data_IF_535362786445
#
_entry.id   IF_535362786445
#
_cell.length_a   1.000
_cell.length_b   1.000
_cell.length_c   1.000
_cell.angle_alpha   90.00
_cell.angle_beta   90.00
_cell.angle_gamma   90.00
#
_symmetry.space_group_name_H-M   'P 1'
#
loop_
_entity.id
_entity.type
_entity.pdbx_description
1 polymer ?
#
# COMPACT_ATOMS: atom_id res chain seq x y z
N UNK A 1 -8.47 -10.76 27.03
CA UNK A 1 -7.75 -11.96 25.96
C UNK A 1 -6.79 -11.30 24.70
N UNK A 2 -6.28 -11.90 24.13
CA UNK A 2 -4.96 -11.59 23.08
C UNK A 2 -5.58 -11.17 21.78
N UNK A 3 -5.10 -10.21 21.09
CA UNK A 3 -5.79 -10.47 19.67
C UNK A 3 -4.30 -9.86 19.21
N UNK A 4 -4.10 -10.80 17.77
CA UNK A 4 -2.58 -10.33 16.93
C UNK A 4 -3.05 -9.90 15.49
N UNK A 5 -3.22 -8.66 14.90
CA UNK A 5 -3.35 -8.41 13.57
C UNK A 5 -1.99 -8.36 12.93
N UNK A 6 -2.05 -9.63 12.08
CA UNK A 6 -0.95 -9.93 10.97
C UNK A 6 -0.94 -8.85 9.77
N UNK A 7 -0.57 -7.77 9.50
CA UNK A 7 -0.14 -7.07 8.04
C UNK A 7 0.49 -7.69 7.17
N UNK A 8 1.24 -8.72 7.14
CA UNK A 8 1.98 -9.78 6.56
C UNK A 8 1.02 -11.11 6.29
N UNK A 9 -0.06 -11.08 6.52
CA UNK A 9 -0.90 -12.52 6.00
C UNK A 9 -0.60 -12.49 4.61
N UNK A 10 -0.13 -13.82 4.09
CA UNK A 10 -0.50 -14.81 2.83
C UNK A 10 1.09 -14.04 2.27
N UNK A 11 1.55 -13.32 2.87
CA UNK A 11 3.02 -12.90 2.69
C UNK A 11 4.26 -13.54 3.02
N UNK A 12 3.87 -14.92 4.00
CA UNK A 12 5.28 -15.42 4.66
C UNK A 12 5.32 -17.00 3.92
N UNK A 13 6.39 -17.09 4.54
CA UNK A 13 6.20 -18.60 4.18
C UNK A 13 5.23 -19.74 4.50
N UNK A 14 4.95 -20.58 3.60
CA UNK A 14 3.81 -22.10 3.24
C UNK A 14 3.89 -22.66 5.09
N UNK A 15 3.03 -22.91 6.10
CA UNK A 15 3.04 -23.47 7.18
C UNK A 15 2.91 -25.08 6.61
N UNK A 16 3.53 -25.83 7.87
CA UNK A 16 3.73 -27.10 7.44
C UNK A 16 2.44 -28.12 6.60
N UNK A 17 1.09 -27.47 6.93
CA UNK A 17 -0.35 -27.69 6.49
C UNK A 17 -0.65 -27.55 5.69
N UNK A 18 0.10 -26.78 4.47
CA UNK A 18 0.16 -26.03 2.63
C UNK A 18 -0.76 -24.66 3.10
N UNK A 19 -0.90 -24.20 3.95
CA UNK A 19 -1.64 -22.93 4.79
C UNK A 19 -0.19 -22.15 3.85
N UNK A 20 -0.72 -20.36 3.97
CA UNK A 20 0.33 -19.58 3.77
C UNK A 20 0.38 -18.56 5.04
N UNK A 21 1.57 -18.44 5.94
CA UNK A 21 1.43 -17.70 6.91
C UNK A 21 1.76 -16.34 6.75
N UNK A 22 2.10 -15.86 7.66
CA UNK A 22 2.70 -14.37 7.57
C UNK A 22 3.54 -14.11 8.66
N UNK A 23 3.82 -12.41 9.37
CA UNK A 23 4.73 -12.77 10.64
C UNK A 23 4.78 -13.65 11.84
N UNK A 24 3.14 -13.98 11.89
CA UNK A 24 2.87 -15.01 12.73
C UNK A 24 2.77 -16.45 12.15
N UNK A 25 3.94 -17.52 12.56
CA UNK A 25 3.60 -18.57 12.02
C UNK A 25 2.20 -19.38 11.98
N UNK A 26 1.34 -18.69 12.56
CA UNK A 26 -0.04 -19.65 12.88
C UNK A 26 -0.85 -18.67 12.47
N UNK A 27 -0.86 -17.84 11.78
CA UNK A 27 -1.70 -17.12 10.82
C UNK A 27 -2.08 -17.99 9.65
N UNK A 28 -3.36 -17.72 9.44
CA UNK A 28 -4.21 -18.95 8.07
C UNK A 28 -4.63 -17.15 7.04
N UNK A 29 -3.92 -17.01 6.27
CA UNK A 29 -4.35 -16.09 5.41
C UNK A 29 -6.26 -15.96 4.89
N UNK A 30 -6.54 -15.13 4.76
CA UNK A 30 -8.50 -14.93 4.96
C UNK A 30 -8.80 -15.43 6.00
N UNK A 31 -8.13 -15.80 6.85
CA UNK A 31 -9.11 -15.99 8.34
C UNK A 31 -8.64 -15.67 9.59
N UNK A 32 -9.74 -15.21 10.39
CA UNK A 32 -9.36 -14.73 11.99
C UNK A 32 -9.70 -16.26 12.62
N UNK A 33 -8.46 -16.92 13.49
CA UNK A 33 -8.55 -17.87 13.88
C UNK A 33 -8.31 -17.85 15.64
N UNK A 34 -8.60 -19.08 16.19
CA UNK A 34 -7.83 -18.79 17.86
C UNK A 34 -7.32 -19.59 17.98
N UNK A 35 -6.02 -19.51 18.74
CA UNK A 35 -4.58 -20.54 18.90
C UNK A 35 -4.31 -20.17 20.28
N UNK A 36 -4.09 -21.46 21.64
CA UNK A 36 -3.93 -20.83 22.53
C UNK A 36 -4.58 -19.79 23.36
N UNK A 37 -5.61 -19.70 23.08
CA UNK A 37 -6.60 -18.60 23.71
C UNK A 37 -6.40 -16.80 23.21
N UNK A 38 -5.28 -16.91 21.88
CA UNK A 38 -5.29 -15.88 20.99
C UNK A 38 -6.14 -15.36 20.16
N UNK A 39 -6.50 -14.53 19.51
CA UNK A 39 -7.48 -14.66 18.20
C UNK A 39 -6.24 -13.87 17.00
N UNK A 40 -6.64 -14.19 16.67
CA UNK A 40 -5.00 -14.21 15.35
C UNK A 40 -5.68 -13.86 14.25
N UNK A 41 -5.98 -12.65 13.28
CA UNK A 41 -6.36 -12.06 12.19
C UNK A 41 -5.86 -12.23 11.09
N UNK A 42 -6.03 -12.93 10.20
CA UNK A 42 -5.35 -13.10 8.93
C UNK A 42 -5.67 -12.80 7.84
N UNK A 43 -6.44 -11.22 8.05
CA UNK A 43 -7.11 -11.29 6.44
C UNK A 43 -5.91 -10.42 5.81
N UNK A 44 -5.64 -10.68 4.19
CA UNK A 44 -4.97 -10.39 3.46
C UNK A 44 -4.70 -9.08 3.06
N UNK A 45 -6.44 -8.46 3.08
CA UNK A 45 -7.11 -7.07 2.42
C UNK A 45 -7.46 -6.10 3.71
N UNK A 46 -6.94 -5.75 4.46
CA UNK A 46 -7.49 -5.17 6.01
C UNK A 46 -7.79 -3.98 5.63
N UNK A 47 -7.16 -3.12 4.77
CA UNK A 47 -7.72 -1.83 4.32
C UNK A 47 -9.39 -2.14 3.78
N UNK A 48 -9.34 -3.15 2.94
CA UNK A 48 -10.67 -3.59 2.62
C UNK A 48 -12.14 -3.11 3.44
N UNK A 49 -11.65 -3.69 5.19
CA UNK A 49 -12.28 -3.80 6.42
C UNK A 49 -13.10 -2.32 5.99
N UNK A 50 -12.48 -1.40 6.05
CA UNK A 50 -12.43 0.18 6.42
C UNK A 50 -12.16 1.01 5.23
N UNK A 51 -12.93 0.53 4.04
CA UNK A 51 -13.00 1.13 2.74
C UNK A 51 -13.31 2.34 2.72
N UNK A 52 -13.85 2.91 3.45
CA UNK A 52 -14.09 4.92 3.22
C UNK A 52 -12.90 5.67 4.10
N UNK A 53 -12.31 5.33 4.94
CA UNK A 53 -11.31 5.80 5.64
C UNK A 53 -9.72 5.64 4.73
N UNK A 54 -10.09 4.29 4.32
CA UNK A 54 -8.67 3.56 3.67
C UNK A 54 -8.95 4.24 2.30
N UNK A 55 -9.76 4.79 1.80
CA UNK A 55 -10.13 5.33 0.79
C UNK A 55 -9.50 6.96 0.82
N UNK A 56 -10.12 7.63 1.71
CA UNK A 56 -9.89 8.77 2.46
C UNK A 56 -8.63 9.24 2.39
N UNK A 57 -7.67 8.11 3.36
CA UNK A 57 -6.03 8.17 3.44
C UNK A 57 -5.43 8.27 1.74
N UNK A 58 -6.09 7.03 1.34
CA UNK A 58 -4.95 6.74 0.23
C UNK A 58 -5.37 8.27 -1.45
N UNK A 59 -6.67 8.77 -1.23
CA UNK A 59 -6.70 10.06 -1.83
C UNK A 59 -5.90 11.28 -1.48
N UNK A 60 -5.73 11.18 -0.34
CA UNK A 60 -4.87 12.70 0.34
C UNK A 60 -3.19 12.23 -0.49
N UNK A 61 -3.22 11.01 -0.08
CA UNK A 61 -1.34 10.25 -0.57
C UNK A 61 -1.28 11.07 -2.12
N UNK A 62 -2.79 10.21 -3.15
CA UNK A 62 -2.54 10.51 -4.65
C UNK A 62 -2.44 12.28 -4.79
N UNK A 63 -3.57 13.20 -4.27
CA UNK A 63 -3.35 14.61 -4.40
C UNK A 63 -2.19 14.86 -3.70
N UNK A 64 -1.49 14.42 -3.09
CA UNK A 64 -0.23 15.36 -2.49
C UNK A 64 1.14 14.88 -3.23
N UNK A 65 0.75 13.82 -3.86
CA UNK A 65 1.59 13.07 -4.95
C UNK A 65 1.80 14.39 -6.14
N UNK A 66 0.30 14.26 -6.59
CA UNK A 66 -0.05 15.05 -7.86
C UNK A 66 0.75 16.40 -7.99
N UNK A 67 0.40 16.67 -6.71
CA UNK A 67 1.28 18.87 -6.02
C UNK A 67 2.69 18.73 -7.07
N UNK A 68 3.22 17.51 -6.73
CA UNK A 68 4.78 17.41 -7.49
C UNK A 68 4.74 17.39 -8.95
N UNK A 69 3.80 16.77 -10.08
CA UNK A 69 3.73 16.80 -11.36
C UNK A 69 2.73 17.76 -11.82
N UNK A 70 1.98 18.19 -10.85
CA UNK A 70 0.68 18.99 -11.24
C UNK A 70 0.90 20.27 -10.27
N UNK A 71 1.59 20.83 -10.22
CA UNK A 71 1.70 22.54 -9.34
C UNK A 71 1.07 23.25 -9.47
N UNK A 72 0.12 23.17 -8.29
CA UNK A 72 -0.86 24.49 -7.83
C UNK A 72 -0.38 25.79 -8.58
N UNK A 73 -1.42 26.25 -9.86
CA UNK A 73 -1.06 27.58 -10.32
C UNK A 73 -1.25 28.60 -9.15
N UNK A 74 -0.43 29.84 -9.64
CA UNK A 74 -0.68 31.03 -8.62
C UNK A 74 -1.94 31.61 -8.82
N UNK A 75 -2.63 32.11 -8.16
CA UNK A 75 -3.81 32.74 -8.34
C UNK A 75 -3.92 33.71 -9.14
N UNK A 76 -4.83 33.87 -10.31
CA UNK A 76 -4.93 34.35 -11.31
C UNK A 76 -3.84 34.12 -12.52
N UNK A 77 -3.32 33.07 -12.35
CA UNK A 77 -2.21 32.03 -13.67
C UNK A 77 -3.34 30.99 -14.43
N UNK A 78 -2.29 30.66 -15.50
CA UNK A 78 -3.20 29.43 -16.30
C UNK A 78 -3.07 28.00 -15.38
N UNK A 79 -3.37 27.18 -15.44
CA UNK A 79 -3.66 25.89 -14.82
C UNK A 79 -2.11 25.35 -14.97
N UNK A 80 -1.12 24.74 -13.99
CA UNK A 80 0.38 24.36 -14.67
C UNK A 80 0.02 23.01 -15.58
N UNK A 81 1.23 22.74 -16.39
CA UNK A 81 1.08 22.25 -16.88
C UNK A 81 1.48 20.54 -16.58
N UNK A 82 0.79 19.71 -16.89
CA UNK A 82 1.64 18.33 -16.24
C UNK A 82 3.18 18.14 -16.63
N UNK A 83 4.44 18.01 -15.61
CA UNK A 83 5.51 18.15 -15.95
C UNK A 83 5.77 16.42 -15.15
N UNK A 84 7.13 15.10 -15.52
CA UNK A 84 7.42 14.53 -14.40
C UNK A 84 9.01 15.15 -14.61
N UNK A 85 9.38 15.45 -13.78
CA UNK A 85 10.68 16.25 -12.76
C UNK A 85 11.60 14.69 -12.51
N UNK A 86 12.11 14.46 -13.35
CA UNK A 86 13.37 13.04 -13.21
C UNK A 86 13.88 13.44 -11.63
N UNK A 87 14.43 14.59 -11.49
CA UNK A 87 15.60 15.22 -10.20
C UNK A 87 14.66 15.31 -9.10
N UNK A 88 13.30 15.74 -9.29
CA UNK A 88 12.88 15.27 -7.84
C UNK A 88 12.68 14.02 -7.47
N UNK A 89 13.03 13.49 -5.86
CA UNK A 89 13.33 12.18 -5.37
C UNK A 89 11.93 11.45 -5.64
N UNK A 90 10.91 12.38 -5.28
CA UNK A 90 9.95 11.48 -4.82
C UNK A 90 8.97 11.03 -6.28
N UNK A 91 9.42 11.78 -7.62
CA UNK A 91 8.51 11.48 -8.73
C UNK A 91 9.54 10.04 -9.16
N UNK A 92 11.02 10.58 -9.05
CA UNK A 92 11.93 9.41 -9.45
C UNK A 92 11.34 8.21 -8.69
N UNK A 93 11.73 7.81 -7.50
CA UNK A 93 11.36 7.04 -6.66
C UNK A 93 9.52 6.39 -7.22
N UNK A 94 8.75 6.77 -7.76
CA UNK A 94 7.63 6.24 -8.17
C UNK A 94 7.33 6.14 -9.67
N UNK A 95 8.29 7.00 -10.41
CA UNK A 95 8.44 6.56 -11.57
C UNK A 95 8.70 5.38 -12.58
N UNK A 96 7.94 4.04 -12.52
CA UNK A 96 8.11 2.67 -13.31
C UNK A 96 8.35 2.94 -14.86
N UNK A 97 8.18 3.79 -15.56
CA UNK A 97 8.38 3.85 -16.79
C UNK A 97 7.72 4.90 -17.63
N UNK A 98 8.47 5.46 -18.02
CA UNK A 98 8.19 6.80 -19.49
C UNK A 98 8.91 6.53 -21.02
N UNK A 99 8.05 7.21 -21.47
CA UNK A 99 8.72 6.88 -23.19
C UNK A 99 9.18 6.04 -23.58
N UNK A 100 8.33 5.07 -23.22
CA UNK A 100 8.15 3.58 -23.68
C UNK A 100 9.15 2.56 -23.17
N UNK A 101 10.24 3.34 -21.83
CA UNK A 101 11.71 2.34 -21.62
C UNK A 101 10.80 2.24 -19.61
N UNK A 102 11.10 1.31 -19.36
CA UNK A 102 11.00 0.99 -18.20
C UNK A 102 12.26 1.65 -17.24
N UNK A 103 12.00 2.55 -16.30
CA UNK A 103 12.69 3.32 -15.64
C UNK A 103 13.56 2.75 -14.13
N UNK A 104 12.54 1.95 -13.81
CA UNK A 104 13.17 1.01 -12.67
C UNK A 104 14.43 -0.11 -12.62
N UNK A 105 15.24 0.22 -12.33
CA UNK A 105 15.88 -1.14 -12.27
C UNK A 105 15.92 -1.99 -11.44
N UNK A 106 15.81 -3.36 -11.21
CA UNK A 106 15.04 -4.67 -10.82
C UNK A 106 16.73 -4.58 -9.62
#
# INVERSE_FOLDING_TARGET
GSVIIDMAAGKGAPNADGTVGGNCPLTVADQTVMKHGVVIVGETNLAALVGADASSLYARNVLDFLKLVLPPAPKGEPASAFRIDPEDDIVAACLMAHQGAVTRKS
#
